data_IF_375063066270
#
_entry.id   IF_375063066270
#
_cell.length_a   1.000
_cell.length_b   1.000
_cell.length_c   1.000
_cell.angle_alpha   90.00
_cell.angle_beta   90.00
_cell.angle_gamma   90.00
#
_symmetry.space_group_name_H-M   'P 1'
#
loop_
_entity.id
_entity.type
_entity.pdbx_description
1 polymer ?
#
# COMPACT_ATOMS: atom_id res chain seq x y z
N UNK A 1 16.31 11.55 10.18
CA UNK A 1 15.70 12.34 9.20
C UNK A 1 16.22 12.73 8.01
N UNK A 2 17.30 13.27 8.45
CA UNK A 2 17.99 14.81 7.38
C UNK A 2 18.38 14.10 6.60
N UNK A 3 18.86 12.33 6.13
CA UNK A 3 19.70 11.89 4.90
C UNK A 3 18.64 12.35 3.56
N UNK A 4 17.12 11.57 3.89
CA UNK A 4 16.37 10.82 2.86
C UNK A 4 15.49 12.35 2.50
N UNK A 5 15.83 13.79 3.27
CA UNK A 5 14.70 14.25 3.25
C UNK A 5 14.81 14.77 1.46
N UNK A 6 15.67 14.86 0.55
CA UNK A 6 15.93 15.16 -0.33
C UNK A 6 15.04 14.61 -1.60
N UNK A 7 14.94 13.50 -1.19
CA UNK A 7 14.11 12.62 -1.99
C UNK A 7 12.52 12.84 -2.02
N UNK A 8 12.27 12.37 -3.36
CA UNK A 8 10.86 11.76 -3.80
C UNK A 8 10.56 10.89 -3.51
N UNK A 9 9.34 10.02 -2.85
CA UNK A 9 9.06 8.81 -2.74
C UNK A 9 7.47 8.76 -3.51
N UNK A 10 7.02 9.38 -4.10
CA UNK A 10 5.84 9.34 -4.94
C UNK A 10 5.72 8.28 -5.94
N UNK A 11 7.19 8.01 -6.32
CA UNK A 11 6.86 6.99 -7.59
C UNK A 11 7.17 5.79 -7.10
N UNK A 12 7.34 5.36 -5.74
CA UNK A 12 7.13 3.92 -4.96
C UNK A 12 5.58 3.40 -4.86
N UNK A 13 4.92 4.41 -4.83
CA UNK A 13 3.02 4.33 -4.49
C UNK A 13 2.33 3.79 -6.07
N UNK A 14 2.97 3.91 -7.27
CA UNK A 14 2.37 3.90 -8.31
C UNK A 14 2.38 2.81 -8.86
N UNK A 15 2.54 1.84 -8.11
CA UNK A 15 2.93 0.37 -8.41
C UNK A 15 1.96 -0.87 -8.57
N UNK A 16 1.46 -1.23 -9.91
CA UNK A 16 0.28 -2.34 -10.17
C UNK A 16 0.45 -3.30 -10.83
N UNK A 17 -0.04 -4.42 -10.42
CA UNK A 17 -1.30 -4.95 -10.88
C UNK A 17 -1.86 -6.12 -9.68
N UNK A 18 -0.91 -5.73 -8.26
CA UNK A 18 -1.34 -6.99 -7.22
C UNK A 18 -1.34 -6.70 -5.71
N UNK A 19 -2.05 -5.53 -5.79
CA UNK A 19 -2.52 -4.80 -5.05
C UNK A 19 -3.87 -5.59 -4.50
N UNK A 20 -3.76 -6.02 -2.88
CA UNK A 20 -4.70 -7.04 -2.31
C UNK A 20 -4.98 -5.96 -1.14
N UNK A 21 -6.68 -5.82 -0.76
CA UNK A 21 -6.75 -5.14 0.41
C UNK A 21 -8.35 -5.67 1.14
N UNK A 22 -8.38 -5.76 2.44
CA UNK A 22 -9.55 -6.14 3.49
C UNK A 22 -9.78 -4.93 4.01
N UNK A 23 -11.95 -5.20 3.96
CA UNK A 23 -12.16 -4.21 4.89
C UNK A 23 -13.13 -5.02 5.89
N UNK A 24 -13.28 -4.84 7.38
CA UNK A 24 -13.92 -5.10 8.11
C UNK A 24 -13.69 -6.75 8.72
N UNK A 25 -14.14 -7.77 9.45
CA UNK A 25 -13.82 -8.72 10.33
C UNK A 25 -14.07 -9.56 9.28
N UNK A 26 -14.85 -9.65 8.65
CA UNK A 26 -14.68 -10.31 7.40
C UNK A 26 -14.24 -11.24 6.19
N UNK A 27 -12.92 -10.08 6.71
CA UNK A 27 -11.71 -9.61 5.30
C UNK A 27 -12.32 -9.68 4.14
N UNK A 28 -13.79 -8.47 3.55
CA UNK A 28 -14.58 -8.22 2.57
C UNK A 28 -13.06 -7.45 1.81
N UNK A 29 -13.23 -7.85 0.47
CA UNK A 29 -12.41 -7.17 -0.17
C UNK A 29 -12.73 -5.87 -0.61
N UNK A 30 -11.54 -5.34 -0.38
CA UNK A 30 -11.82 -3.54 -0.79
C UNK A 30 -10.12 -3.46 -2.00
N UNK A 31 -10.76 -2.52 -3.21
CA UNK A 31 -10.05 -2.14 -4.34
C UNK A 31 -9.70 -0.96 -3.73
N UNK A 32 -8.11 -0.03 -3.64
CA UNK A 32 -7.75 0.66 -3.70
C UNK A 32 -6.54 1.34 -5.13
N UNK A 33 -7.31 2.70 -5.57
CA UNK A 33 -5.99 2.86 -6.78
C UNK A 33 -5.93 4.25 -6.65
N UNK A 34 -4.34 4.80 -6.20
CA UNK A 34 -3.64 5.99 -6.53
C UNK A 34 -4.06 6.15 -7.94
N UNK A 35 -4.84 7.41 -7.88
CA UNK A 35 -4.91 8.67 -9.23
C UNK A 35 -3.93 9.51 -9.55
N UNK A 36 -3.08 10.06 -8.09
CA UNK A 36 -2.36 10.96 -8.03
C UNK A 36 -1.59 11.16 -6.93
N UNK A 37 -0.50 11.40 -6.78
CA UNK A 37 0.12 11.37 -5.40
C UNK A 37 1.17 12.32 -6.03
N UNK A 38 1.10 13.55 -4.70
CA UNK A 38 2.55 14.94 -5.37
C UNK A 38 3.01 15.15 -3.95
N UNK A 39 3.82 15.32 -3.97
CA UNK A 39 4.99 15.28 -3.00
C UNK A 39 4.34 17.00 -2.56
N UNK A 40 3.91 18.07 -1.37
CA UNK A 40 4.19 18.62 -0.71
C UNK A 40 5.22 19.89 -1.10
N UNK A 41 5.45 20.78 -1.85
CA UNK A 41 6.61 22.12 -2.24
C UNK A 41 7.10 22.33 -0.69
N UNK A 42 5.64 22.63 0.50
CA UNK A 42 5.93 23.63 1.43
C UNK A 42 6.59 22.50 2.38
N UNK A 43 6.00 21.44 2.59
CA UNK A 43 6.15 20.22 3.67
C UNK A 43 6.52 19.00 3.18
N UNK A 44 8.36 18.53 2.54
CA UNK A 44 8.93 17.85 2.04
C UNK A 44 8.48 15.90 2.36
N UNK A 45 8.16 15.99 3.86
CA UNK A 45 7.11 14.90 4.19
C UNK A 45 6.38 14.53 4.30
N UNK A 46 4.98 15.72 3.06
CA UNK A 46 4.17 15.33 3.38
C UNK A 46 3.58 14.75 1.76
N UNK A 47 2.30 14.39 1.21
CA UNK A 47 2.39 13.73 0.14
C UNK A 47 0.66 13.88 -0.02
N UNK A 48 0.40 14.85 -1.33
CA UNK A 48 -1.42 14.82 -1.39
C UNK A 48 -1.50 13.85 -2.40
N UNK A 49 -2.37 12.86 -1.67
CA UNK A 49 -3.13 11.71 -2.78
C UNK A 49 -4.61 12.23 -2.78
N UNK A 50 -5.12 11.71 -4.24
CA UNK A 50 -5.89 11.25 -4.91
C UNK A 50 -6.39 9.98 -5.40
N UNK A 51 -7.78 9.73 -5.28
CA UNK A 51 -7.47 7.91 -5.35
C UNK A 51 -9.01 7.38 -5.44
N UNK A 52 -9.08 6.47 -6.28
CA UNK A 52 -10.46 5.48 -5.67
C UNK A 52 -10.30 4.44 -4.93
N UNK A 53 -11.37 4.35 -3.98
CA UNK A 53 -11.92 3.16 -3.28
C UNK A 53 -12.73 2.03 -4.03
N UNK A 54 -12.82 0.83 -3.84
CA UNK A 54 -13.84 0.19 -4.28
C UNK A 54 -14.14 -0.56 -2.95
N UNK A 55 -15.45 -1.17 -2.65
CA UNK A 55 -16.19 -2.49 -1.73
C UNK A 55 -17.36 -2.87 -2.60
N UNK A 56 -17.47 -3.80 -3.03
CA UNK A 56 -18.58 -4.56 -4.06
C UNK A 56 -18.71 -3.62 -5.32
N UNK A 57 -19.47 -2.90 -5.36
CA UNK A 57 -19.92 -2.47 -6.98
C UNK A 57 -19.52 -0.83 -6.23
N UNK A 58 -19.58 -0.32 -4.90
CA UNK A 58 -19.43 0.77 -5.02
C UNK A 58 -18.18 1.30 -4.58
N UNK A 59 -18.21 2.36 -5.48
CA UNK A 59 -16.81 3.39 -6.00
C UNK A 59 -16.91 4.45 -5.43
N UNK A 60 -15.91 5.21 -4.94
CA UNK A 60 -15.52 6.36 -3.95
C UNK A 60 -14.43 7.43 -4.44
N UNK A 61 -14.61 8.14 -4.59
CA UNK A 61 -13.86 9.04 -5.17
C UNK A 61 -12.77 9.84 -3.29
N UNK A 62 -11.49 9.65 -3.33
CA UNK A 62 -11.18 10.30 -1.89
C UNK A 62 -10.01 10.79 -2.10
N UNK A 63 -9.48 11.98 -1.51
CA UNK A 63 -8.41 12.78 -1.26
C UNK A 63 -7.74 12.56 0.07
N UNK A 64 -6.85 12.84 0.31
CA UNK A 64 -5.90 13.38 1.68
C UNK A 64 -4.25 13.20 1.59
N UNK A 65 -3.82 12.38 2.86
CA UNK A 65 -2.42 12.78 2.75
C UNK A 65 -1.86 11.53 3.22
N UNK A 66 -0.22 11.46 2.55
CA UNK A 66 1.00 10.21 3.24
C UNK A 66 1.16 11.30 3.91
N UNK A 67 2.16 11.07 5.20
CA UNK A 67 2.99 12.04 6.02
C UNK A 67 3.74 11.19 6.54
N UNK A 68 5.18 11.62 5.54
CA UNK A 68 6.34 10.61 6.65
C UNK A 68 6.39 11.05 7.72
N UNK A 69 6.74 9.92 8.64
CA UNK A 69 6.93 9.68 9.93
C UNK A 69 8.54 9.25 10.38
N UNK A 70 9.12 8.25 9.59
CA UNK A 70 10.37 8.03 9.59
C UNK A 70 10.76 7.01 8.56
N UNK A 71 12.21 7.67 8.41
CA UNK A 71 13.06 6.79 7.15
C UNK A 71 14.19 6.02 7.90
N UNK A 72 14.53 4.80 7.87
CA UNK A 72 15.48 4.26 8.15
C UNK A 72 16.01 3.12 7.12
N UNK A 73 17.28 3.63 7.10
CA UNK A 73 18.36 2.61 6.21
C UNK A 73 18.10 0.69 6.86
N UNK A 74 18.03 -0.12 5.86
CA UNK A 74 18.40 -1.45 6.07
C UNK A 74 19.97 -1.87 6.56
N UNK A 75 20.03 -2.08 7.59
CA UNK A 75 21.86 -2.49 7.95
C UNK A 75 22.45 -3.63 7.35
N UNK A 76 21.46 -4.29 6.24
CA UNK A 76 22.41 -4.87 5.03
C UNK A 76 21.13 -5.09 4.32
N UNK A 77 22.24 -4.47 3.09
CA UNK A 77 21.73 -4.86 1.55
C UNK A 77 21.54 -6.07 1.17
N UNK A 78 20.96 -6.07 0.55
CA UNK A 78 20.16 -7.39 -0.20
C UNK A 78 20.41 -7.12 -1.92
N UNK A 79 20.69 -8.33 -2.36
CA UNK A 79 21.19 -8.21 -3.79
C UNK A 79 20.28 -9.35 -4.51
N UNK A 80 19.12 -9.85 -4.14
CA UNK A 80 18.63 -10.63 -4.88
C UNK A 80 19.07 -12.22 -4.68
N UNK A 81 18.77 -13.06 -5.44
CA UNK A 81 18.64 -14.83 -5.56
C UNK A 81 20.23 -14.89 -5.86
N UNK A 82 21.24 -15.51 -5.61
CA UNK A 82 22.47 -15.14 -6.35
C UNK A 82 23.43 -14.19 -5.92
N UNK A 83 22.94 -12.92 -5.77
CA UNK A 83 23.44 -11.60 -5.73
C UNK A 83 22.96 -10.98 -7.21
N UNK A 84 22.64 -11.26 -7.63
CA UNK A 84 21.91 -10.71 -8.76
C UNK A 84 22.08 -9.37 -9.35
N UNK A 85 21.34 -8.53 -8.07
CA UNK A 85 21.55 -6.88 -8.48
C UNK A 85 22.61 -6.37 -7.62
N UNK A 86 23.82 -7.09 -7.09
CA UNK A 86 24.94 -6.10 -6.48
C UNK A 86 25.93 -5.42 -7.10
N UNK A 87 25.88 -5.56 -8.87
CA UNK A 87 26.62 -4.81 -9.40
C UNK A 87 25.67 -4.23 -9.97
N UNK A 88 24.33 -3.60 -9.81
CA UNK A 88 23.38 -2.37 -10.90
C UNK A 88 23.76 -1.42 -9.93
N UNK A 89 24.23 -1.33 -8.97
CA UNK A 89 24.74 0.18 -8.50
C UNK A 89 23.82 0.72 -7.12
N UNK A 90 22.91 -0.19 -6.07
CA UNK A 90 22.54 -0.19 -5.36
C UNK A 90 23.09 0.68 -4.21
N UNK A 91 22.52 2.48 -4.27
CA UNK A 91 23.67 2.76 -3.04
C UNK A 91 22.94 2.65 -1.50
N UNK A 92 21.74 2.30 -1.87
CA UNK A 92 21.09 1.89 0.44
C UNK A 92 20.07 1.46 0.09
N UNK A 93 19.45 0.84 0.96
CA UNK A 93 17.84 0.30 0.95
C UNK A 93 17.71 1.09 2.29
N UNK A 94 15.73 1.20 1.92
CA UNK A 94 15.85 1.53 3.62
C UNK A 94 14.16 1.08 3.57
N UNK A 95 13.53 1.55 4.76
CA UNK A 95 12.19 0.88 5.19
C UNK A 95 11.71 2.68 5.50
N UNK A 96 10.62 3.14 5.00
CA UNK A 96 9.51 3.99 4.92
C UNK A 96 8.83 3.79 5.82
N UNK A 97 8.29 5.03 6.86
CA UNK A 97 7.08 4.57 7.98
C UNK A 97 6.54 5.77 7.93
N UNK A 98 5.09 5.83 7.63
CA UNK A 98 4.26 7.22 7.24
C UNK A 98 2.88 7.03 8.16
N UNK A 99 2.35 7.92 8.56
CA UNK A 99 0.94 8.18 8.70
C UNK A 99 0.15 8.54 7.24
N UNK A 100 -1.05 7.73 7.04
CA UNK A 100 -1.79 7.59 6.28
C UNK A 100 -3.29 8.81 6.61
N UNK A 101 -3.73 9.58 6.00
CA UNK A 101 -5.33 9.76 5.95
C UNK A 101 -5.71 9.79 4.94
N UNK A 102 -7.21 9.40 4.28
CA UNK A 102 -7.57 9.90 3.18
C UNK A 102 -9.52 9.47 3.52
N UNK A 103 -9.87 10.83 2.91
CA UNK A 103 -11.57 11.18 3.12
C UNK A 103 -11.95 10.72 2.05
N UNK A 104 -12.54 10.17 1.69
CA UNK A 104 -13.99 9.81 0.40
C UNK A 104 -15.03 10.85 0.52
N UNK A 105 -15.59 10.85 -0.51
CA UNK A 105 -16.27 12.09 -1.11
C UNK A 105 -17.82 11.92 -0.08
N UNK A 106 -18.05 12.68 0.64
CA UNK A 106 -18.95 12.84 1.66
C UNK A 106 -20.79 12.55 0.88
N UNK A 107 -20.96 13.01 -0.65
CA UNK A 107 -21.89 13.27 -1.39
C UNK A 107 -21.96 11.36 -2.15
N UNK A 108 -20.99 10.38 -1.94
CA UNK A 108 -21.17 9.44 -2.17
C UNK A 108 -21.61 8.56 -1.29
N UNK A 109 -22.32 7.53 -2.20
CA UNK A 109 -22.97 6.21 -0.86
C UNK A 109 -21.82 5.84 -0.15
N UNK A 110 -22.26 5.42 0.93
CA UNK A 110 -21.49 4.53 1.95
C UNK A 110 -19.74 5.38 1.62
N UNK A 111 -19.70 6.26 2.09
CA UNK A 111 -18.18 6.93 1.91
C UNK A 111 -17.67 7.15 3.81
N UNK A 112 -17.17 7.12 3.80
CA UNK A 112 -15.99 7.65 5.17
C UNK A 112 -14.53 7.82 5.00
N UNK A 113 -14.04 7.71 6.04
CA UNK A 113 -12.31 8.17 6.56
C UNK A 113 -11.53 6.80 6.35
N UNK A 114 -10.36 6.64 5.64
CA UNK A 114 -9.67 5.80 6.17
C UNK A 114 -8.32 6.59 6.59
N UNK A 115 -7.38 6.19 7.65
CA UNK A 115 -6.70 6.47 8.36
C UNK A 115 -5.70 5.08 9.10
N UNK A 116 -4.34 5.46 9.12
CA UNK A 116 -3.48 3.96 9.78
C UNK A 116 -2.20 4.51 9.40
N UNK A 117 -1.51 3.35 9.27
CA UNK A 117 0.27 3.82 9.12
C UNK A 117 0.49 2.79 7.49
N UNK A 118 1.81 3.55 7.42
CA UNK A 118 2.27 2.69 5.80
C UNK A 118 3.32 2.68 6.25
N UNK A 119 3.92 1.16 5.53
CA UNK A 119 5.28 1.02 5.28
C UNK A 119 5.68 0.91 3.79
N UNK A 120 6.71 1.23 3.90
CA UNK A 120 7.41 1.31 2.31
C UNK A 120 8.95 0.68 2.44
N UNK A 121 9.18 -0.34 1.70
CA UNK A 121 10.61 -0.94 1.39
C UNK A 121 11.25 -0.01 0.03
N UNK A 122 12.45 0.43 0.03
CA UNK A 122 12.76 1.35 -0.92
C UNK A 122 14.29 0.92 -0.94
N UNK A 123 14.81 1.37 -2.46
CA UNK A 123 16.07 1.48 -2.49
C UNK A 123 17.17 2.76 -3.07
N UNK A 124 17.85 3.26 -3.19
CA UNK A 124 18.57 4.20 -4.00
C UNK A 124 19.43 3.46 -5.24
N UNK A 125 19.11 3.93 -6.31
CA UNK A 125 19.83 3.48 -7.30
C UNK A 125 21.49 4.02 -7.32
N UNK A 126 22.05 3.82 -8.29
CA UNK A 126 23.12 4.55 -8.73
C UNK A 126 22.96 6.18 -9.41
N UNK A 127 21.34 6.60 -9.66
CA UNK A 127 21.23 7.78 -10.24
C UNK A 127 20.44 8.72 -9.08
N UNK A 128 21.02 7.42 -7.57
CA UNK A 128 19.68 8.97 -6.54
C UNK A 128 18.65 8.99 -6.56
N UNK A 129 17.59 8.01 -7.74
CA UNK A 129 16.42 8.16 -7.59
C UNK A 129 16.21 7.17 -6.71
N UNK A 130 15.02 7.19 -5.96
CA UNK A 130 14.25 6.37 -5.02
C UNK A 130 13.11 5.53 -6.03
N UNK A 131 13.34 4.19 -5.61
CA UNK A 131 12.53 2.86 -6.45
C UNK A 131 12.34 2.14 -5.37
N UNK A 132 11.01 1.39 -5.88
CA UNK A 132 10.17 0.33 -5.57
C UNK A 132 10.98 -0.72 -4.92
N UNK A 133 11.39 -1.38 -4.07
CA UNK A 133 12.40 -2.36 -3.92
C UNK A 133 11.58 -3.47 -4.05
N UNK A 134 11.46 -4.64 -5.01
CA UNK A 134 11.26 -5.53 -5.77
C UNK A 134 12.81 -6.24 -5.55
N UNK A 135 13.61 -6.17 -5.13
CA UNK A 135 14.77 -7.09 -5.43
C UNK A 135 14.30 -8.45 -4.66
N UNK A 136 13.34 -8.54 -3.45
CA UNK A 136 13.00 -9.93 -2.77
C UNK A 136 11.82 -10.12 -3.08
N UNK A 137 11.20 -10.10 -4.39
CA UNK A 137 9.92 -10.26 -4.74
C UNK A 137 9.56 -12.05 -4.94
N UNK A 138 10.75 -12.18 -4.86
CA UNK A 138 10.56 -14.18 -5.57
C UNK A 138 10.22 -14.73 -3.78
N UNK A 139 10.74 -13.75 -3.07
CA UNK A 139 10.38 -14.75 -1.78
C UNK A 139 8.99 -14.80 -1.05
N UNK A 140 8.38 -16.11 -0.77
CA UNK A 140 7.15 -16.79 -0.66
C UNK A 140 6.52 -15.48 0.37
N UNK A 141 7.11 -14.94 1.28
CA UNK A 141 6.37 -13.85 2.17
C UNK A 141 7.03 -12.69 1.97
N UNK A 142 7.03 -12.03 0.53
CA UNK A 142 7.53 -10.45 0.01
C UNK A 142 5.84 -9.74 -0.15
N UNK A 143 5.96 -8.62 0.75
CA UNK A 143 5.00 -7.73 0.50
C UNK A 143 5.43 -6.37 0.75
N UNK A 144 5.07 -5.06 0.28
CA UNK A 144 5.74 -4.13 0.17
C UNK A 144 4.32 -2.85 -0.05
N UNK A 145 4.49 -1.82 0.69
CA UNK A 145 3.55 -0.59 0.39
C UNK A 145 2.47 -1.02 1.55
N UNK A 146 2.86 -1.45 2.57
CA UNK A 146 1.79 -1.98 3.52
C UNK A 146 1.18 -1.12 4.36
N UNK A 147 -0.34 -0.86 3.80
CA UNK A 147 -1.34 -0.38 4.64
C UNK A 147 -2.03 -0.51 5.58
N UNK A 148 -1.98 -0.39 7.29
CA UNK A 148 -2.32 -0.74 8.12
C UNK A 148 -3.26 0.29 9.00
N UNK A 149 -3.99 0.22 8.93
CA UNK A 149 -5.27 0.89 9.32
C UNK A 149 -6.87 0.49 9.78
N UNK A 150 -7.84 1.77 9.43
CA UNK A 150 -9.01 1.55 9.96
C UNK A 150 -9.45 2.49 8.82
N UNK A 151 -10.69 2.16 8.37
CA UNK A 151 -12.08 2.91 7.94
C UNK A 151 -12.99 3.52 8.49
N UNK A 152 -13.95 4.33 8.63
CA UNK A 152 -14.32 4.96 9.63
C UNK A 152 -15.97 5.55 8.67
N UNK A 153 -17.06 4.70 8.93
CA UNK A 153 -18.73 5.46 8.05
C UNK A 153 -18.33 6.95 8.38
N UNK A 154 -18.87 8.28 7.40
CA UNK A 154 -19.21 9.20 7.71
C UNK A 154 -20.93 8.99 8.77
N UNK A 155 -21.53 7.99 7.93
CA UNK A 155 -22.87 8.21 8.60
C UNK A 155 -23.07 7.69 9.50
N UNK A 156 -22.66 6.43 9.80
CA UNK A 156 -22.57 5.37 11.15
C UNK A 156 -21.58 5.67 12.06
N UNK A 157 -20.48 6.48 12.00
CA UNK A 157 -19.74 6.76 12.73
C UNK A 157 -18.44 5.58 12.85
N UNK A 158 -19.24 3.96 12.86
CA UNK A 158 -18.84 2.91 12.83
C UNK A 158 -17.31 2.39 12.26
N UNK A 159 -16.18 1.95 12.76
CA UNK A 159 -14.90 1.72 11.99
C UNK A 159 -14.67 0.12 11.74
N UNK A 160 -14.00 0.21 10.40
CA UNK A 160 -13.98 -1.53 9.75
C UNK A 160 -12.18 -1.40 10.17
N UNK A 161 -11.80 -2.55 10.82
CA UNK A 161 -10.18 -3.09 9.85
C UNK A 161 -9.98 -2.32 8.63
N UNK A 162 -8.99 -1.81 8.19
CA UNK A 162 -9.24 -1.94 6.12
C UNK A 162 -7.54 -1.72 6.28
N UNK A 163 -7.55 -3.05 6.02
CA UNK A 163 -5.86 -2.78 5.46
C UNK A 163 -5.31 -3.22 3.86
N UNK A 164 -4.50 -3.05 3.18
CA UNK A 164 -3.98 -2.89 1.90
C UNK A 164 -2.80 -3.12 1.88
N UNK A 165 -2.05 -3.72 0.70
CA UNK A 165 -0.67 -3.35 0.47
C UNK A 165 0.05 -4.48 -1.02
N UNK A 166 1.19 -4.60 -1.45
CA UNK A 166 1.30 -5.00 -2.65
C UNK A 166 1.76 -6.21 -2.54
N UNK A 167 1.66 -7.87 -3.49
CA UNK A 167 1.47 -8.83 -3.34
C UNK A 167 0.69 -9.63 -2.28
N UNK A 168 0.73 -9.15 -0.59
CA UNK A 168 -0.31 -9.70 0.35
C UNK A 168 -0.68 -8.53 1.09
N UNK A 169 -1.63 -9.23 1.46
CA UNK A 169 -2.69 -8.24 2.53
C UNK A 169 -1.89 -8.19 4.17
N UNK A 170 -1.44 -7.06 4.38
CA UNK A 170 -0.87 -6.91 5.72
C UNK A 170 -1.46 -7.29 6.86
N UNK A 171 -1.04 -7.87 8.31
CA UNK A 171 -1.77 -7.57 9.47
C UNK A 171 -3.18 -8.37 9.29
N UNK A 172 -3.24 -9.75 8.51
CA UNK A 172 -4.62 -10.44 8.35
C UNK A 172 -4.26 -11.66 9.46
N UNK A 173 -5.28 -12.39 9.80
CA UNK A 173 -5.00 -13.77 10.29
C UNK A 173 -4.61 -14.52 9.63
N UNK A 174 -3.32 -15.76 10.03
CA UNK A 174 -2.89 -16.66 9.04
C UNK A 174 -4.08 -17.42 8.59
N UNK A 175 -5.29 -17.38 9.05
CA UNK A 175 -6.77 -18.47 8.75
C UNK A 175 -7.00 -17.43 7.66
N UNK A 176 -6.58 -16.61 6.75
CA UNK A 176 -6.84 -15.64 5.36
C UNK A 176 -6.19 -16.19 4.77
N UNK A 177 -4.71 -15.53 4.33
CA UNK A 177 -4.19 -16.10 3.63
C UNK A 177 -3.13 -17.30 3.58
N UNK A 178 -3.53 -18.32 3.23
CA UNK A 178 -3.07 -20.03 3.36
C UNK A 178 -2.06 -20.18 2.29
N UNK A 179 -2.12 -19.39 1.85
CA UNK A 179 -1.07 -19.33 0.41
C UNK A 179 0.57 -19.46 0.86
N UNK A 180 1.21 -20.85 0.19
CA UNK A 180 2.37 -20.67 0.38
C UNK A 180 3.38 -19.96 -0.05
N UNK A 181 3.04 -19.53 -1.60
CA UNK A 181 3.74 -18.50 -2.34
C UNK A 181 3.49 -17.10 -2.36
N UNK A 182 2.61 -17.32 -3.33
CA UNK A 182 1.43 -16.20 -3.21
C UNK A 182 0.16 -16.11 -2.65
N UNK A 183 -0.70 -14.88 -2.82
CA UNK A 183 -2.25 -15.04 -1.71
C UNK A 183 -2.63 -15.81 -1.80
N UNK A 184 -2.91 -16.68 -1.21
CA UNK A 184 -4.50 -18.00 -1.54
C UNK A 184 -5.31 -17.51 -0.26
N UNK A 185 -6.51 -17.15 -0.77
CA UNK A 185 -7.97 -16.68 0.53
C UNK A 185 -8.11 -17.70 0.96
N UNK A 186 -8.28 -18.19 1.71
CA UNK A 186 -8.92 -19.28 2.09
C UNK A 186 -10.39 -19.53 1.99
N UNK A 187 -11.03 -20.54 1.64
CA UNK A 187 -12.46 -20.62 1.01
C UNK A 187 -13.44 -20.21 1.80
N UNK A 188 -13.21 -20.18 2.82
CA UNK A 188 -14.36 -19.44 3.69
C UNK A 188 -14.91 -18.07 3.53
N UNK A 189 -13.49 -17.07 2.61
CA UNK A 189 -13.99 -15.98 2.24
C UNK A 189 -13.80 -15.48 1.24
N UNK A 190 -13.90 -16.56 0.21
CA UNK A 190 -14.18 -16.41 -1.10
C UNK A 190 -15.16 -15.72 -1.65
N UNK A 191 -16.17 -16.09 -0.85
CA UNK A 191 -17.51 -15.39 -1.16
C UNK A 191 -17.66 -13.62 -0.77
N UNK A 192 -16.51 -13.36 -0.02
CA UNK A 192 -16.61 -12.08 0.15
C UNK A 192 -15.76 -11.11 -0.91
N UNK A 193 -15.92 -11.18 -1.93
CA UNK A 193 -15.39 -10.60 -2.64
C UNK A 193 -13.81 -10.92 -3.79
N UNK A 194 -13.16 -12.26 -3.13
CA UNK A 194 -12.21 -13.14 -3.56
C UNK A 194 -12.34 -13.71 -4.76
N UNK A 195 -13.66 -14.27 -5.10
CA UNK A 195 -13.70 -15.03 -6.22
C UNK A 195 -14.13 -14.31 -7.46
N UNK A 196 -13.77 -13.37 -7.77
CA UNK A 196 -13.62 -12.48 -9.57
C UNK A 196 -12.56 -11.68 -8.98
N UNK A 197 -11.87 -11.83 -10.05
CA UNK A 197 -10.77 -10.78 -10.23
C UNK A 197 -11.50 -9.54 -11.09
N UNK A 198 -11.10 -8.48 -9.89
CA UNK A 198 -11.50 -7.21 -10.85
C UNK A 198 -11.34 -6.79 -11.93
N UNK A 199 -12.27 -5.58 -12.75
CA UNK A 199 -12.05 -5.64 -13.87
C UNK A 199 -10.65 -4.60 -14.35
N UNK A 200 -10.21 -4.62 -14.94
CA UNK A 200 -9.13 -4.24 -15.49
C UNK A 200 -8.74 -2.34 -15.32
N UNK A 201 -10.39 -1.93 -15.68
CA UNK A 201 -10.67 -0.93 -15.11
C UNK A 201 -11.48 -0.47 -14.24
N UNK A 202 -12.11 -1.32 -13.00
CA UNK A 202 -12.79 -0.82 -12.04
C UNK A 202 -13.21 0.96 -11.82
N UNK A 203 -12.14 1.38 -11.54
CA UNK A 203 -12.19 3.03 -11.15
C UNK A 203 -11.58 3.53 -12.21
N UNK A 204 -12.36 3.45 -13.96
CA UNK A 204 -13.13 4.39 -14.62
C UNK A 204 -14.57 4.49 -14.89
#
# INVERSE_FOLDING_TARGET
MDTYSRYDFSNVWYTNNDVYGVIGDNYQRILIKFISIKRNEKNKTEYVVRGKSSVKSNVCDFTGTITIVKVQELKKTKFGIDDEYKNVGIKSQGLLIANYKFTEDKNQKDAGEFRGTLQTIFYVDKNDFIKYNDIESYKDNYFNNAFTGKWKSNNSGKEKICNWGDYRVPSVNCNFDIGAGELSVAEKYLKNGWNVKPKQKWWQ
#
